data_IF_362158506837
#
_entry.id   IF_362158506837
#
_cell.length_a   1.000
_cell.length_b   1.000
_cell.length_c   1.000
_cell.angle_alpha   90.00
_cell.angle_beta   90.00
_cell.angle_gamma   90.00
#
_symmetry.space_group_name_H-M   'P 1'
#
loop_
_entity.id
_entity.type
_entity.pdbx_description
1 polymer ?
#
# COMPACT_ATOMS: atom_id res chain seq x y z
N UNK A 1 18.02 10.75 20.57
CA UNK A 1 18.38 10.69 19.53
C UNK A 1 17.47 11.29 18.57
N UNK A 2 16.34 10.65 17.64
CA UNK A 2 16.25 10.87 17.02
C UNK A 2 16.29 11.02 15.70
N UNK A 3 15.66 11.76 14.61
CA UNK A 3 16.48 12.03 13.47
C UNK A 3 17.36 12.89 13.50
N UNK A 4 18.26 13.52 14.25
CA UNK A 4 19.49 13.85 14.31
C UNK A 4 20.70 13.23 14.36
N UNK A 5 20.77 12.19 14.12
CA UNK A 5 22.02 11.38 13.78
C UNK A 5 21.75 11.12 11.88
N UNK A 6 20.99 11.62 11.82
CA UNK A 6 20.91 11.42 10.24
C UNK A 6 21.46 12.56 9.08
N UNK A 7 21.83 12.58 8.04
CA UNK A 7 22.00 13.89 7.62
C UNK A 7 21.26 14.61 6.79
N UNK A 8 19.61 14.63 7.37
CA UNK A 8 18.79 15.32 6.78
C UNK A 8 18.83 16.64 7.23
N UNK A 9 18.45 17.92 6.85
CA UNK A 9 18.79 19.27 6.90
C UNK A 9 17.13 19.67 6.07
N UNK A 10 17.50 21.46 6.40
CA UNK A 10 16.32 22.24 5.24
C UNK A 10 16.21 21.71 3.94
N UNK A 11 17.30 21.67 3.11
CA UNK A 11 17.62 21.12 1.36
C UNK A 11 17.12 20.29 1.39
N UNK A 12 17.52 18.77 2.49
CA UNK A 12 17.11 17.77 2.42
C UNK A 12 16.19 17.31 3.48
N UNK A 13 15.01 17.36 3.44
CA UNK A 13 13.80 16.99 4.53
C UNK A 13 12.95 15.75 4.51
N UNK A 14 13.85 15.05 3.35
CA UNK A 14 13.27 13.46 3.29
C UNK A 14 14.64 12.81 3.31
N UNK A 15 14.71 11.67 3.73
CA UNK A 15 15.87 10.62 3.14
C UNK A 15 15.28 9.35 2.81
N UNK A 16 16.12 8.40 3.70
CA UNK A 16 16.15 6.92 2.91
C UNK A 16 14.45 6.42 3.97
N UNK A 17 14.16 6.68 4.82
CA UNK A 17 12.90 6.06 5.14
C UNK A 17 11.82 6.72 4.29
N UNK A 18 11.34 7.81 3.97
CA UNK A 18 10.29 8.14 3.35
C UNK A 18 10.46 7.79 1.89
N UNK A 19 11.73 7.21 1.22
CA UNK A 19 12.04 6.73 -0.15
C UNK A 19 11.34 5.07 0.22
N UNK A 20 12.01 4.55 1.36
CA UNK A 20 11.28 2.98 1.26
C UNK A 20 10.17 2.83 2.11
N UNK A 21 9.39 4.16 2.55
CA UNK A 21 8.40 4.23 2.78
C UNK A 21 6.93 4.05 1.24
N UNK A 22 7.54 4.92 0.59
CA UNK A 22 6.93 5.02 -0.93
C UNK A 22 7.21 3.96 -1.64
N UNK A 23 7.97 3.31 -1.75
CA UNK A 23 8.81 2.01 -2.26
C UNK A 23 7.30 0.80 -1.95
N UNK A 24 7.27 0.79 -0.30
CA UNK A 24 6.76 -0.45 -0.06
C UNK A 24 4.89 -0.17 -0.56
N UNK A 25 4.52 1.50 0.35
CA UNK A 25 3.07 1.90 -0.06
C UNK A 25 2.72 1.03 -1.95
N UNK A 26 3.80 1.40 -2.75
CA UNK A 26 3.67 1.29 -4.36
C UNK A 26 3.86 -0.35 -4.20
N UNK A 27 4.41 -0.97 -3.80
CA UNK A 27 4.36 -2.69 -3.98
C UNK A 27 2.90 -3.41 -3.27
N UNK A 28 2.67 -2.68 -2.08
CA UNK A 28 1.48 -2.80 -1.81
C UNK A 28 0.17 -2.69 -2.53
N UNK A 29 0.37 -1.77 -2.90
CA UNK A 29 -1.30 -1.72 -4.02
C UNK A 29 -1.49 -2.34 -5.11
N UNK A 30 -0.49 -2.01 -6.05
CA UNK A 30 -0.63 -3.66 -7.04
C UNK A 30 -0.86 -4.59 -6.52
N UNK A 31 -0.28 -5.77 -5.57
CA UNK A 31 -0.44 -6.60 -4.84
C UNK A 31 -2.48 -6.27 -4.76
N UNK A 32 -2.75 -5.48 -3.98
CA UNK A 32 -4.48 -5.89 -3.81
C UNK A 32 -5.10 -4.85 -5.10
N UNK A 33 -4.79 -4.59 -5.98
CA UNK A 33 -5.59 -4.34 -6.97
C UNK A 33 -5.89 -5.61 -7.96
N UNK A 34 -4.36 -6.65 -8.04
CA UNK A 34 -4.47 -7.54 -8.71
C UNK A 34 -5.83 -8.50 -7.95
N UNK A 35 -5.58 -8.84 -6.79
CA UNK A 35 -6.46 -9.43 -5.99
C UNK A 35 -8.14 -8.99 -5.91
N UNK A 36 -8.46 -7.81 -6.02
CA UNK A 36 -9.24 -7.09 -6.14
C UNK A 36 -9.86 -7.07 -7.62
N UNK A 37 -9.19 -6.92 -8.25
CA UNK A 37 -9.64 -6.84 -10.10
C UNK A 37 -10.39 -8.39 -10.10
N UNK A 38 -9.72 -9.65 -9.66
CA UNK A 38 -10.44 -10.85 -9.58
C UNK A 38 -11.72 -11.25 -9.32
N UNK A 39 -12.24 -9.98 -8.12
CA UNK A 39 -13.70 -10.43 -8.07
C UNK A 39 -14.28 -9.41 -8.59
N UNK A 40 -13.87 -8.06 -8.56
CA UNK A 40 -14.30 -6.97 -9.43
C UNK A 40 -14.92 -7.15 -10.59
N UNK A 41 -13.96 -7.91 -11.52
CA UNK A 41 -13.96 -7.91 -13.17
C UNK A 41 -14.28 -9.52 -13.91
N UNK A 42 -14.81 -10.20 -12.49
CA UNK A 42 -14.87 -11.72 -12.95
C UNK A 42 -13.45 -12.38 -13.49
N UNK A 43 -12.70 -12.20 -13.51
CA UNK A 43 -11.46 -12.68 -14.06
C UNK A 43 -11.10 -14.21 -13.06
N UNK A 44 -11.47 -15.30 -13.50
CA UNK A 44 -11.31 -16.68 -12.78
C UNK A 44 -9.73 -16.70 -12.82
N UNK A 45 -8.97 -16.36 -13.49
CA UNK A 45 -7.67 -16.89 -13.28
C UNK A 45 -6.33 -15.96 -12.45
N UNK A 46 -6.60 -14.81 -12.07
CA UNK A 46 -6.68 -14.45 -11.08
C UNK A 46 -6.91 -14.50 -9.70
N UNK A 47 -8.44 -15.37 -9.35
CA UNK A 47 -9.12 -15.95 -8.31
C UNK A 47 -7.20 -17.14 -7.56
N UNK A 48 -6.78 -17.50 -8.39
CA UNK A 48 -5.65 -18.29 -8.07
C UNK A 48 -4.74 -17.83 -7.89
N UNK A 49 -4.16 -16.45 -8.09
CA UNK A 49 -2.93 -15.64 -6.98
C UNK A 49 -3.39 -14.24 -6.11
N UNK A 50 -4.91 -14.70 -5.94
CA UNK A 50 -5.32 -13.51 -5.30
C UNK A 50 -4.82 -13.72 -3.77
N UNK A 51 -4.72 -14.99 -3.53
CA UNK A 51 -4.44 -14.74 -1.89
C UNK A 51 -2.96 -14.62 -1.83
N UNK A 52 -2.01 -15.17 -2.57
CA UNK A 52 -0.65 -14.53 -2.46
C UNK A 52 -0.46 -13.06 -2.63
N UNK A 53 -1.29 -12.62 -3.58
CA UNK A 53 -1.46 -10.82 -3.79
C UNK A 53 -1.55 -9.93 -2.74
N UNK A 54 -2.85 -10.73 -1.91
CA UNK A 54 -3.38 -9.73 -0.50
C UNK A 54 -2.24 -9.93 1.10
N UNK A 55 -1.42 -11.20 0.47
CA UNK A 55 -0.62 -11.60 1.61
C UNK A 55 0.23 -10.58 1.44
N UNK A 56 1.23 -10.44 0.18
CA UNK A 56 2.23 -9.41 -0.44
C UNK A 56 2.15 -8.30 0.19
N UNK A 57 0.65 -7.77 -0.65
CA UNK A 57 0.27 -6.62 0.03
C UNK A 57 0.43 -6.25 1.30
N UNK A 58 -0.26 -7.11 2.02
CA UNK A 58 -0.48 -6.59 3.74
C UNK A 58 1.37 -7.12 4.24
N UNK A 59 1.92 -7.59 4.32
CA UNK A 59 3.30 -7.23 4.45
C UNK A 59 3.42 -6.28 3.77
N UNK A 60 4.18 -5.45 2.61
CA UNK A 60 4.41 -4.25 2.15
C UNK A 60 3.64 -3.00 2.83
N UNK A 61 2.54 -3.21 2.96
CA UNK A 61 1.90 -1.51 3.95
C UNK A 61 2.07 -1.58 5.61
N UNK A 62 2.94 -3.31 6.06
CA UNK A 62 3.18 -3.04 7.48
C UNK A 62 4.45 -2.45 7.47
N UNK A 63 5.38 -2.87 6.57
CA UNK A 63 6.90 -2.40 6.05
C UNK A 63 6.87 -1.25 5.87
N UNK A 64 6.01 -0.60 5.20
CA UNK A 64 6.39 1.07 4.85
C UNK A 64 5.59 2.11 6.44
N UNK A 65 4.49 1.39 6.90
CA UNK A 65 4.12 1.75 8.56
C UNK A 65 5.46 1.57 9.48
N UNK A 66 5.79 0.72 9.39
CA UNK A 66 7.17 0.85 10.46
C UNK A 66 8.23 1.84 9.77
N UNK A 67 8.64 2.25 8.43
CA UNK A 67 9.76 3.28 7.98
C UNK A 67 8.95 4.63 8.43
N UNK A 68 7.75 4.56 7.98
CA UNK A 68 7.03 5.99 8.86
C UNK A 68 6.96 6.20 10.12
N UNK A 69 6.82 5.09 10.46
CA UNK A 69 6.99 5.27 12.35
C UNK A 69 8.53 5.55 12.66
N UNK A 70 9.61 5.08 12.01
CA UNK A 70 11.21 5.63 12.35
C UNK A 70 11.39 6.99 12.11
N UNK A 71 10.65 7.00 10.44
CA UNK A 71 10.76 8.77 10.22
C UNK A 71 10.47 9.70 11.17
N UNK A 72 9.47 9.55 12.00
CA UNK A 72 8.95 10.02 12.90
C UNK A 72 10.11 10.79 14.14
N UNK A 73 10.75 9.66 14.18
CA UNK A 73 11.87 10.22 15.31
C UNK A 73 11.55 10.31 16.74
N UNK A 74 10.23 10.11 16.87
CA UNK A 74 9.77 9.92 18.23
C UNK A 74 7.86 9.17 18.62
N UNK A 75 8.40 8.07 18.43
CA UNK A 75 7.14 7.29 18.86
C UNK A 75 6.24 7.78 19.88
N UNK A 76 6.69 8.19 20.37
CA UNK A 76 5.73 9.34 21.91
C UNK A 76 4.76 10.46 20.91
N UNK A 77 4.97 10.62 20.13
CA UNK A 77 4.40 11.93 19.45
C UNK A 77 3.02 10.63 18.50
N UNK A 78 3.13 9.66 18.18
CA UNK A 78 1.96 9.54 17.38
C UNK A 78 0.98 9.31 17.77
N UNK A 79 0.95 9.77 19.56
CA UNK A 79 -0.45 10.45 19.98
C UNK A 79 -1.45 12.00 19.90
N UNK A 80 -0.66 12.61 19.06
CA UNK A 80 -0.95 13.57 18.66
C UNK A 80 -1.36 14.01 17.67
N UNK A 81 -1.60 13.11 16.63
CA UNK A 81 -1.96 12.35 15.79
C UNK A 81 -3.67 12.41 15.99
N UNK A 82 -3.98 11.77 17.05
CA UNK A 82 -5.25 11.56 17.35
C UNK A 82 -5.65 12.31 18.19
N UNK A 83 -4.83 12.77 19.29
CA UNK A 83 -5.34 13.64 20.54
C UNK A 83 -5.43 15.11 19.51
N UNK A 84 -4.57 15.52 18.83
CA UNK A 84 -4.48 17.10 18.37
C UNK A 84 -4.66 16.70 16.75
N UNK A 85 -5.62 16.61 16.38
CA UNK A 85 -5.19 16.34 14.56
C UNK A 85 -5.07 17.52 13.65
N UNK A 86 -4.66 17.87 12.81
CA UNK A 86 -4.68 18.32 12.18
C UNK A 86 -5.13 18.24 10.80
N UNK A 87 -6.61 18.74 10.56
CA UNK A 87 -6.83 17.88 9.03
C UNK A 87 -6.44 18.97 8.19
N UNK A 88 -5.82 20.24 7.95
CA UNK A 88 -5.27 20.57 7.05
C UNK A 88 -4.07 20.44 6.50
N UNK A 89 -3.43 18.81 7.44
CA UNK A 89 -2.20 18.33 6.74
C UNK A 89 -2.09 17.21 5.73
N UNK A 90 -2.02 17.11 4.63
CA UNK A 90 -2.03 16.20 3.87
C UNK A 90 -1.19 14.52 4.82
N UNK A 91 -0.25 14.96 5.24
CA UNK A 91 -0.04 13.82 5.94
C UNK A 91 -0.92 13.05 7.43
N UNK A 92 -1.83 14.19 7.40
CA UNK A 92 -3.37 13.51 8.57
C UNK A 92 -4.08 12.43 7.66
N UNK A 93 -4.29 12.75 6.50
CA UNK A 93 -5.29 12.40 5.46
C UNK A 93 -4.15 10.70 4.89
N UNK A 94 -3.10 10.79 4.90
CA UNK A 94 -2.50 9.71 4.09
C UNK A 94 -2.50 8.74 5.23
N UNK A 95 -2.43 9.03 6.33
CA UNK A 95 -2.21 7.67 7.88
C UNK A 95 -3.73 7.60 7.96
N UNK A 96 -4.53 8.50 7.79
CA UNK A 96 -6.17 7.70 7.59
C UNK A 96 -6.40 7.05 6.36
N UNK A 97 -5.97 7.10 5.32
CA UNK A 97 -5.97 6.22 4.40
C UNK A 97 -5.35 4.84 4.31
N UNK A 98 -4.15 5.02 5.02
CA UNK A 98 -3.83 4.17 5.06
C UNK A 98 -3.99 3.07 6.40
N UNK A 99 -4.57 3.63 7.21
CA UNK A 99 -5.11 2.86 8.17
C UNK A 99 -6.37 1.97 7.35
N UNK A 100 -7.07 2.93 6.85
CA UNK A 100 -8.19 2.33 6.70
C UNK A 100 -8.37 0.96 5.19
N UNK A 101 -6.97 1.17 4.70
CA UNK A 101 -6.14 0.21 3.87
C UNK A 101 -5.76 -0.72 4.37
N UNK A 102 -5.02 -0.65 5.50
CA UNK A 102 -4.61 -1.85 6.49
C UNK A 102 -5.80 -2.55 6.67
N UNK A 103 -6.89 -2.29 7.29
CA UNK A 103 -8.16 -2.95 7.76
C UNK A 103 -8.85 -3.63 6.48
N UNK A 104 -8.46 -2.90 5.48
CA UNK A 104 -9.43 -3.62 4.68
C UNK A 104 -8.20 -5.02 3.95
N UNK A 105 -7.25 -4.68 4.00
CA UNK A 105 -6.50 -5.80 3.81
C UNK A 105 -6.03 -6.98 4.71
N UNK A 106 -6.53 -6.92 5.98
CA UNK A 106 -6.98 -8.02 7.44
C UNK A 106 -7.75 -8.21 6.89
N UNK A 107 -9.21 -7.68 6.71
CA UNK A 107 -10.69 -8.27 6.26
C UNK A 107 -10.47 -8.88 5.47
N UNK A 108 -9.85 -8.60 4.52
CA UNK A 108 -9.61 -9.49 3.12
C UNK A 108 -9.17 -10.60 3.59
N UNK A 109 -7.72 -10.56 4.05
CA UNK A 109 -7.10 -11.75 4.14
C UNK A 109 -7.78 -12.50 5.16
N UNK A 110 -8.21 -12.47 6.40
CA UNK A 110 -9.34 -13.01 7.17
C UNK A 110 -10.56 -13.54 6.27
N UNK A 111 -11.06 -13.24 5.59
CA UNK A 111 -12.70 -13.33 5.22
C UNK A 111 -11.62 -14.47 3.91
N UNK A 112 -10.76 -14.55 3.28
CA UNK A 112 -10.20 -15.45 2.10
C UNK A 112 -9.59 -16.36 2.73
N UNK A 113 -9.25 -16.98 3.97
CA UNK A 113 -8.75 -18.18 4.72
C UNK A 113 -9.93 -18.36 5.73
N UNK A 114 -10.87 -17.83 5.79
CA UNK A 114 -12.19 -18.23 6.67
C UNK A 114 -12.67 -19.32 5.64
N UNK A 115 -13.05 -20.86 6.42
CA UNK A 115 -13.72 -21.60 5.98
C UNK A 115 -15.32 -21.93 6.29
N UNK A 116 -15.56 -20.65 6.79
CA UNK A 116 -16.99 -20.46 7.73
C UNK A 116 -18.07 -20.13 5.94
N UNK A 117 -19.36 -20.61 6.12
CA UNK A 117 -20.20 -20.81 5.45
C UNK A 117 -20.72 -18.91 4.75
N UNK A 118 -20.57 -18.70 3.67
CA UNK A 118 -20.78 -17.56 3.25
C UNK A 118 -19.41 -16.52 3.40
N UNK A 119 -18.28 -16.85 3.70
CA UNK A 119 -16.72 -15.95 3.66
C UNK A 119 -17.00 -15.51 2.18
N UNK A 120 -17.06 -16.39 0.90
CA UNK A 120 -16.98 -15.70 -0.61
C UNK A 120 -17.68 -14.90 -0.69
N UNK A 121 -19.09 -14.57 -0.42
CA UNK A 121 -19.45 -13.56 -0.55
C UNK A 121 -18.89 -12.53 0.37
N UNK A 122 -18.68 -12.33 1.00
CA UNK A 122 -17.69 -11.38 2.07
C UNK A 122 -16.35 -11.19 1.47
N UNK A 123 -15.97 -12.00 0.70
CA UNK A 123 -15.13 -11.76 -0.24
C UNK A 123 -15.04 -10.72 -1.12
N UNK A 124 -16.09 -10.97 -2.29
CA UNK A 124 -16.56 -10.20 -2.82
C UNK A 124 -17.11 -9.05 -2.55
N UNK A 125 -18.02 -8.70 -1.91
CA UNK A 125 -17.82 -7.34 -0.56
C UNK A 125 -16.63 -6.53 -0.84
N UNK A 126 -15.97 -6.87 0.21
CA UNK A 126 -14.68 -6.46 0.69
C UNK A 126 -13.76 -5.82 -0.63
N UNK A 127 -13.94 -6.79 -1.81
CA UNK A 127 -12.51 -6.66 -2.89
C UNK A 127 -13.38 -5.61 -3.59
N UNK A 128 -14.96 -5.06 -3.45
CA UNK A 128 -15.23 -3.99 -3.84
C UNK A 128 -15.04 -2.70 -3.28
N UNK A 129 -14.79 -3.18 -2.47
CA UNK A 129 -14.20 -1.64 -1.24
C UNK A 129 -12.82 -0.96 -1.48
N UNK A 130 -11.93 -2.76 -1.70
CA UNK A 130 -10.21 -2.84 -1.65
C UNK A 130 -9.73 -2.20 -2.90
N UNK A 131 -10.32 -2.08 -3.95
CA UNK A 131 -9.66 -1.33 -5.43
C UNK A 131 -9.75 0.09 -5.17
N UNK A 132 -11.02 0.79 -5.32
CA UNK A 132 -11.20 2.31 -4.83
C UNK A 132 -9.92 2.58 -3.82
N UNK A 133 -10.15 1.65 -2.49
CA UNK A 133 -8.83 2.46 -1.68
C UNK A 133 -7.59 2.12 -1.90
N UNK A 134 -7.55 1.21 -2.65
CA UNK A 134 -6.09 0.86 -3.20
C UNK A 134 -5.81 2.22 -4.33
N UNK A 135 -6.63 2.38 -4.60
CA UNK A 135 -5.92 3.86 -5.57
C UNK A 135 -5.98 5.41 -5.10
N UNK A 136 -7.04 5.04 -4.08
CA UNK A 136 -7.02 6.40 -3.20
C UNK A 136 -5.58 6.55 -1.99
N UNK A 137 -5.49 5.33 -1.36
CA UNK A 137 -4.00 5.78 -0.42
C UNK A 137 -2.77 6.40 -1.49
N UNK A 138 -2.99 6.03 -2.98
CA UNK A 138 -1.22 6.38 -3.72
C UNK A 138 -2.10 7.43 -4.36
N UNK A 139 -2.75 8.03 -4.33
CA UNK A 139 -3.47 9.33 -4.84
C UNK A 139 -3.58 9.97 -3.46
N UNK A 140 -3.71 9.91 -2.45
CA UNK A 140 -3.36 10.70 -1.07
C UNK A 140 -1.80 11.24 -0.86
N UNK A 141 -1.08 9.90 -1.18
CA UNK A 141 0.23 9.44 -0.92
C UNK A 141 0.89 10.63 -1.96
N UNK A 142 0.16 10.78 -3.61
CA UNK A 142 1.03 11.33 -4.66
C UNK A 142 0.83 13.02 -4.09
N UNK A 143 -0.48 13.03 -3.11
CA UNK A 143 -0.74 14.53 -3.10
C UNK A 143 0.20 15.48 -2.37
N UNK A 144 1.24 14.52 -0.92
CA UNK A 144 1.91 15.18 -0.64
C UNK A 144 3.00 15.84 -1.07
N UNK A 145 3.15 14.60 -2.17
CA UNK A 145 4.27 15.31 -3.35
C UNK A 145 3.95 16.75 -4.35
N UNK A 146 2.62 16.42 -4.62
CA UNK A 146 2.35 17.35 -5.65
C UNK A 146 1.67 18.62 -5.12
N UNK A 147 1.79 18.30 -3.89
CA UNK A 147 1.23 19.82 -3.55
C UNK A 147 2.60 20.73 -2.93
N UNK A 148 3.97 20.23 -3.08
CA UNK A 148 5.25 20.97 -2.17
C UNK A 148 5.52 21.58 -3.81
N UNK A 149 5.01 23.15 -3.93
CA UNK A 149 5.38 23.84 -4.13
C UNK A 149 6.72 24.21 -4.62
N UNK A 150 7.60 24.33 -3.79
CA UNK A 150 8.74 24.79 -3.14
C UNK A 150 10.00 23.56 -4.46
N UNK A 151 9.25 22.49 -5.19
CA UNK A 151 9.83 21.36 -5.61
C UNK A 151 9.51 21.58 -7.26
N UNK A 152 9.72 21.94 -8.40
CA UNK A 152 9.03 22.04 -9.62
C UNK A 152 8.56 20.70 -10.14
N UNK A 153 9.50 19.81 -9.95
CA UNK A 153 9.43 18.49 -10.50
C UNK A 153 8.34 17.89 -9.86
N UNK A 154 8.16 18.30 -8.47
CA UNK A 154 6.42 17.38 -7.82
C UNK A 154 5.74 18.05 -8.08
N UNK A 155 5.64 19.14 -8.20
CA UNK A 155 4.02 20.26 -8.30
C UNK A 155 3.61 19.68 -9.68
N UNK A 156 3.09 19.11 -9.78
CA UNK A 156 2.09 18.48 -10.72
C UNK A 156 0.98 17.87 -10.46
N UNK A 157 -0.28 17.98 -11.11
CA UNK A 157 -1.35 17.50 -11.11
C UNK A 157 -1.66 16.25 -11.99
N UNK A 158 -0.91 15.68 -12.21
CA UNK A 158 -0.57 14.28 -12.90
C UNK A 158 0.37 13.23 -11.98
N UNK A 159 0.64 13.93 -10.62
CA UNK A 159 1.34 12.86 -9.81
C UNK A 159 0.65 12.11 -9.52
N UNK A 160 -0.19 12.00 -9.11
CA UNK A 160 -1.58 11.11 -8.74
C UNK A 160 -1.76 9.93 -9.51
N UNK A 161 -2.08 10.03 -10.72
CA UNK A 161 -2.18 9.13 -11.62
C UNK A 161 -0.67 8.12 -12.24
N UNK A 162 0.38 8.94 -12.33
CA UNK A 162 1.99 8.46 -12.12
C UNK A 162 2.07 7.54 -11.14
N UNK A 163 1.75 7.95 -9.71
CA UNK A 163 1.60 7.13 -8.92
C UNK A 163 1.01 5.95 -8.79
N UNK A 164 0.13 5.95 -9.66
CA UNK A 164 -1.14 4.62 -9.13
C UNK A 164 -0.54 4.20 -10.46
N UNK A 165 -0.37 4.10 -11.77
CA UNK A 165 0.24 3.23 -12.45
C UNK A 165 1.81 2.74 -12.06
N UNK A 166 2.44 3.63 -11.45
CA UNK A 166 3.92 3.00 -11.22
C UNK A 166 3.56 1.97 -10.11
N UNK A 167 2.50 1.89 -8.88
CA UNK A 167 2.13 1.26 -7.96
C UNK A 167 1.80 -0.02 -8.73
N UNK A 168 0.67 0.17 -10.10
CA UNK A 168 1.03 -1.13 -10.89
C UNK A 168 1.81 -2.06 -11.02
N UNK A 169 3.01 -1.22 -12.02
CA UNK A 169 3.74 -1.86 -12.36
C UNK A 169 4.24 -2.54 -11.63
N UNK A 170 4.99 -2.03 -10.58
CA UNK A 170 6.26 -2.23 -9.46
C UNK A 170 5.69 -3.17 -8.92
N UNK A 171 4.22 -3.31 -8.22
CA UNK A 171 3.23 -3.94 -7.24
C UNK A 171 3.31 -5.43 -8.30
N UNK A 172 2.72 -5.70 -9.73
CA UNK A 172 2.85 -6.62 -10.69
C UNK A 172 4.55 -7.36 -10.61
N UNK A 173 5.32 -6.60 -11.07
CA UNK A 173 6.64 -7.18 -11.12
C UNK A 173 6.74 -8.03 -9.34
N UNK A 174 6.72 -7.76 -8.89
CA UNK A 174 6.79 -8.17 -7.18
C UNK A 174 6.12 -9.47 -7.91
N UNK A 175 5.07 -9.12 -7.24
CA UNK A 175 3.99 -10.34 -7.45
C UNK A 175 4.40 -11.59 -8.54
N UNK A 176 4.73 -11.57 -9.73
CA UNK A 176 5.27 -12.04 -10.43
C UNK A 176 7.04 -13.14 -10.32
N UNK A 177 7.58 -12.41 -9.25
CA UNK A 177 8.55 -12.39 -8.64
C UNK A 177 8.24 -13.89 -8.04
N UNK A 178 7.70 -12.99 -6.95
CA UNK A 178 7.46 -14.39 -5.77
C UNK A 178 6.41 -15.65 -6.27
N UNK A 179 5.72 -15.18 -6.74
CA UNK A 179 5.01 -16.55 -7.30
C UNK A 179 5.46 -17.30 -8.28
N UNK A 180 6.97 -16.73 -8.67
CA UNK A 180 7.66 -17.76 -9.70
C UNK A 180 8.70 -18.30 -8.44
N UNK A 181 9.08 -17.34 -7.54
CA UNK A 181 9.93 -18.69 -6.47
C UNK A 181 8.84 -19.49 -5.92
N UNK A 182 7.64 -18.60 -5.48
CA UNK A 182 6.53 -20.39 -5.18
C UNK A 182 6.63 -21.54 -5.85
N UNK A 183 6.16 -21.08 -7.24
CA UNK A 183 5.95 -22.37 -8.31
C UNK A 183 7.76 -23.46 -8.08
N UNK A 184 8.90 -22.45 -8.38
CA UNK A 184 10.14 -23.40 -8.32
C UNK A 184 10.49 -24.31 -6.64
N UNK A 185 9.51 -23.74 -5.93
CA UNK A 185 9.65 -24.30 -4.47
C UNK A 185 8.73 -25.46 -4.26
N UNK A 186 7.78 -25.62 -5.35
CA UNK A 186 6.58 -26.51 -5.07
C UNK A 186 5.54 -26.44 -4.03
N UNK A 187 5.76 -24.90 -3.61
CA UNK A 187 4.36 -24.37 -2.70
C UNK A 187 3.28 -24.46 -3.60
N UNK A 188 3.50 -23.63 -4.53
CA UNK A 188 2.19 -22.86 -5.33
C UNK A 188 2.36 -23.40 -6.91
N UNK A 189 1.38 -23.85 -7.28
CA UNK A 189 1.66 -24.21 -9.09
C UNK A 189 0.97 -23.47 -9.53
N UNK A 190 1.22 -23.21 -10.63
CA UNK A 190 0.44 -22.42 -11.41
C UNK A 190 0.93 -23.11 -12.86
N UNK A 191 -0.48 -23.43 -13.76
CA UNK A 191 -0.19 -23.60 -14.95
C UNK A 191 0.11 -22.64 -15.64
N UNK A 192 1.26 -23.22 -16.75
CA UNK A 192 2.25 -22.54 -17.60
C UNK A 192 0.89 -22.36 -18.80
N UNK A 193 0.02 -21.57 -18.90
CA UNK A 193 -0.92 -20.63 -20.11
C UNK A 193 -0.54 -19.42 -20.20
#
# INVERSE_FOLDING_TARGET
GGLGVTGMNNGTSWGLYITCFMFFVGLSAGGLIVASSASVFHVSDYKKVALPAVILSTVCICCAGMFVLIDLGGIQRVWRIVTGPNVISPLFWDICVITMYLVINLAYLYFMMSKKPGAQDKVAVVSRFALPIAILVHSVTAWIFGLQIAREGWYSAIMAPLFVASAMDSGLALLLLVLNGLNKSGVFKTDKR
#
